data_IF_276015575524
#
_entry.id   IF_276015575524
#
_cell.length_a   1.000
_cell.length_b   1.000
_cell.length_c   1.000
_cell.angle_alpha   90.00
_cell.angle_beta   90.00
_cell.angle_gamma   90.00
#
_symmetry.space_group_name_H-M   'P 1'
#
loop_
_entity.id
_entity.type
_entity.pdbx_description
1 polymer ?
#
# COMPACT_ATOMS: atom_id res chain seq x y z
N UNK A 1 54.17 -41.78 -77.31
CA UNK A 1 52.38 -42.25 -77.48
C UNK A 1 52.24 -42.70 -75.95
N UNK A 2 52.15 -41.69 -74.97
CA UNK A 2 51.44 -41.81 -73.80
C UNK A 2 50.29 -41.96 -73.27
N UNK A 3 49.37 -42.82 -73.02
CA UNK A 3 48.02 -43.28 -72.26
C UNK A 3 47.73 -42.21 -71.49
N UNK A 4 46.72 -41.47 -71.34
CA UNK A 4 46.04 -40.58 -70.30
C UNK A 4 45.23 -41.54 -69.49
N UNK A 5 45.19 -41.38 -67.92
CA UNK A 5 43.73 -42.29 -67.30
C UNK A 5 43.32 -41.25 -66.67
N UNK A 6 42.38 -40.97 -66.37
CA UNK A 6 41.60 -39.95 -65.92
C UNK A 6 41.10 -40.67 -64.41
N UNK A 7 41.34 -40.20 -62.98
CA UNK A 7 41.36 -40.29 -61.96
C UNK A 7 40.44 -39.63 -61.78
N UNK A 8 38.85 -40.60 -61.49
CA UNK A 8 37.50 -39.75 -61.02
C UNK A 8 37.71 -39.34 -59.33
N UNK A 9 37.63 -38.23 -59.05
CA UNK A 9 37.63 -37.59 -57.80
C UNK A 9 36.10 -37.47 -57.14
N UNK A 10 36.07 -38.40 -56.49
CA UNK A 10 34.59 -37.84 -55.84
C UNK A 10 34.52 -37.07 -54.79
N UNK A 11 33.15 -36.55 -55.13
CA UNK A 11 32.78 -35.28 -54.14
C UNK A 11 32.43 -35.41 -53.11
N UNK A 12 33.28 -34.56 -51.98
CA UNK A 12 32.23 -34.73 -50.18
C UNK A 12 32.73 -33.45 -49.59
N UNK A 13 32.26 -32.18 -50.47
CA UNK A 13 32.78 -30.50 -49.42
C UNK A 13 31.15 -30.15 -48.65
N UNK A 14 30.70 -30.86 -47.94
CA UNK A 14 29.26 -30.23 -47.04
C UNK A 14 30.22 -29.07 -46.10
N UNK A 15 29.71 -27.97 -46.33
CA UNK A 15 30.52 -26.58 -44.94
C UNK A 15 29.79 -27.55 -43.68
N UNK A 16 31.02 -27.18 -42.66
CA UNK A 16 30.22 -27.41 -41.24
C UNK A 16 29.23 -26.90 -40.89
N UNK A 17 28.80 -27.67 -40.30
CA UNK A 17 27.39 -27.30 -39.52
C UNK A 17 27.48 -26.58 -38.49
N UNK A 18 27.78 -25.15 -38.48
CA UNK A 18 27.40 -23.93 -37.37
C UNK A 18 26.20 -24.38 -36.71
N UNK A 19 26.11 -25.07 -35.50
CA UNK A 19 24.85 -24.91 -35.07
C UNK A 19 24.83 -23.66 -34.58
N UNK A 20 23.63 -23.20 -34.69
CA UNK A 20 22.82 -21.80 -33.89
C UNK A 20 23.35 -21.58 -32.62
N UNK A 21 23.93 -20.16 -32.28
CA UNK A 21 24.17 -19.92 -30.86
C UNK A 21 22.95 -21.11 -29.78
N UNK A 22 23.18 -21.34 -28.61
CA UNK A 22 22.16 -21.77 -27.88
C UNK A 22 21.78 -20.30 -26.99
N UNK A 23 20.29 -20.06 -27.71
CA UNK A 23 19.91 -18.94 -26.43
C UNK A 23 20.08 -19.43 -24.82
N UNK A 24 21.11 -18.35 -24.29
CA UNK A 24 21.20 -18.37 -23.05
C UNK A 24 20.09 -18.28 -22.30
N UNK A 25 19.67 -19.59 -21.71
CA UNK A 25 18.16 -19.34 -21.22
C UNK A 25 18.83 -17.98 -20.07
N UNK A 26 17.51 -17.07 -20.66
CA UNK A 26 17.50 -15.44 -18.98
C UNK A 26 17.15 -16.21 -18.12
N UNK A 27 17.62 -15.95 -17.03
CA UNK A 27 17.78 -15.82 -15.61
C UNK A 27 16.18 -14.93 -15.59
N UNK A 28 15.21 -15.38 -15.04
CA UNK A 28 14.03 -14.96 -14.83
C UNK A 28 14.60 -13.61 -14.23
N UNK A 29 13.79 -12.18 -14.14
CA UNK A 29 14.37 -11.37 -14.39
C UNK A 29 13.45 -10.93 -13.18
N UNK A 30 14.29 -10.56 -12.03
CA UNK A 30 13.48 -10.28 -10.58
C UNK A 30 12.38 -9.78 -10.78
N UNK A 31 11.44 -10.14 -9.79
CA UNK A 31 10.22 -9.53 -9.63
C UNK A 31 9.93 -8.08 -9.37
N UNK A 32 9.06 -7.53 -10.04
CA UNK A 32 9.29 -5.81 -9.66
C UNK A 32 7.31 -5.39 -9.36
N UNK A 33 7.69 -5.72 -8.09
CA UNK A 33 6.14 -4.80 -7.75
C UNK A 33 5.66 -3.56 -8.72
N UNK A 34 4.68 -3.49 -9.38
CA UNK A 34 3.43 -2.49 -10.09
C UNK A 34 2.78 -2.30 -9.28
N UNK A 35 2.35 -0.58 -8.63
CA UNK A 35 1.35 -0.06 -8.17
C UNK A 35 0.89 0.95 -8.72
N UNK A 36 -0.57 1.02 -9.12
CA UNK A 36 -1.30 2.83 -9.00
C UNK A 36 -1.23 3.19 -7.51
N UNK A 37 -1.52 2.56 -6.93
CA UNK A 37 -1.13 3.61 -5.07
C UNK A 37 -0.24 4.50 -4.85
N UNK A 38 0.24 5.60 -4.80
CA UNK A 38 0.88 6.74 -4.50
C UNK A 38 0.26 7.20 -3.52
N UNK A 39 1.46 7.29 -2.55
CA UNK A 39 1.24 8.55 -1.31
C UNK A 39 1.84 9.65 -1.83
N UNK A 40 1.87 10.02 -2.89
CA UNK A 40 2.30 11.04 -3.38
C UNK A 40 1.61 12.31 -2.57
N UNK A 41 0.40 11.70 -3.53
CA UNK A 41 -0.97 13.32 -3.42
C UNK A 41 -1.61 13.46 -2.16
N UNK A 42 -1.23 12.30 -1.05
CA UNK A 42 -1.92 12.32 0.14
C UNK A 42 -0.91 13.36 0.73
N UNK A 43 0.56 13.25 0.18
CA UNK A 43 1.76 14.04 0.95
C UNK A 43 1.80 15.56 0.84
N UNK A 44 1.42 15.50 -0.40
CA UNK A 44 1.36 16.91 -0.94
C UNK A 44 -0.33 17.75 -0.29
N UNK A 45 -0.86 16.79 -0.42
CA UNK A 45 -2.59 17.29 0.46
C UNK A 45 -1.96 17.90 1.97
N UNK A 46 -1.29 16.53 2.54
CA UNK A 46 -0.87 17.24 4.09
C UNK A 46 -0.04 18.32 4.21
N UNK A 47 1.12 18.64 3.46
CA UNK A 47 1.86 19.72 3.01
C UNK A 47 0.79 20.71 3.19
N UNK A 48 0.01 20.85 2.23
CA UNK A 48 -0.55 21.96 2.32
C UNK A 48 -1.33 22.22 3.45
N UNK A 49 -1.97 21.26 4.07
CA UNK A 49 -2.90 21.45 5.30
C UNK A 49 -2.36 21.67 6.20
N UNK A 50 -1.10 21.43 6.45
CA UNK A 50 -0.36 22.15 7.91
C UNK A 50 -0.57 22.90 8.50
N UNK A 51 -1.18 23.90 7.63
CA UNK A 51 -1.31 25.57 9.04
C UNK A 51 -2.95 25.24 8.83
N UNK A 52 -3.27 24.47 8.64
CA UNK A 52 -5.02 24.67 8.49
C UNK A 52 -5.86 23.46 10.02
N UNK A 53 -6.04 24.14 10.93
CA UNK A 53 -6.06 22.80 11.95
C UNK A 53 -7.74 23.00 11.81
N UNK A 54 -8.63 23.12 11.23
CA UNK A 54 -10.13 22.97 11.23
C UNK A 54 -9.92 21.54 10.28
N UNK A 55 -8.95 21.49 9.43
CA UNK A 55 -8.61 20.35 8.40
C UNK A 55 -8.13 19.31 9.11
N UNK A 56 -6.84 19.90 9.75
CA UNK A 56 -6.52 18.95 10.69
C UNK A 56 -7.19 18.40 11.86
N UNK A 57 -8.04 18.70 12.48
CA UNK A 57 -8.83 18.13 13.41
C UNK A 57 -10.16 17.46 12.85
N UNK A 58 -10.97 17.75 11.68
CA UNK A 58 -11.68 17.17 10.96
C UNK A 58 -10.81 15.21 10.89
N UNK A 59 -9.91 15.36 10.25
CA UNK A 59 -9.38 14.41 10.52
C UNK A 59 -8.98 13.08 11.51
N UNK A 60 -8.85 13.75 12.51
CA UNK A 60 -8.69 13.20 13.85
C UNK A 60 -9.89 12.93 14.27
N UNK A 61 -10.70 13.82 14.44
CA UNK A 61 -12.31 13.67 14.22
C UNK A 61 -12.74 12.13 13.90
N UNK A 62 -12.60 12.06 12.48
CA UNK A 62 -12.87 10.68 11.71
C UNK A 62 -12.09 9.70 12.20
N UNK A 63 -10.95 9.79 13.03
CA UNK A 63 -10.19 8.96 13.51
C UNK A 63 -9.24 8.69 12.80
N UNK A 64 -8.72 9.25 12.05
CA UNK A 64 -7.58 9.28 11.29
C UNK A 64 -6.14 9.82 11.19
N UNK A 65 -6.73 10.74 12.42
CA UNK A 65 -5.31 11.70 12.96
C UNK A 65 -3.45 10.98 12.81
N UNK A 66 -3.59 9.44 13.00
CA UNK A 66 -2.36 8.76 12.48
C UNK A 66 -2.01 8.85 11.31
N UNK A 67 -2.47 9.35 9.68
CA UNK A 67 -2.28 9.11 8.78
C UNK A 67 -1.57 10.63 8.40
N UNK A 68 -1.66 11.89 9.46
CA UNK A 68 -1.46 12.78 9.36
C UNK A 68 0.78 12.96 9.25
N UNK A 69 0.80 12.03 9.95
CA UNK A 69 2.18 11.65 10.42
C UNK A 69 3.34 10.93 9.07
N UNK A 70 2.04 10.31 7.70
CA UNK A 70 2.58 10.07 6.75
C UNK A 70 3.69 10.93 5.70
N UNK A 71 4.99 10.42 6.17
CA UNK A 71 5.80 10.74 5.19
C UNK A 71 7.19 9.34 4.65
N UNK A 72 6.19 8.78 3.86
CA UNK A 72 7.01 7.65 3.27
C UNK A 72 7.68 7.87 1.64
N UNK A 73 9.27 7.42 1.54
CA UNK A 73 9.69 7.58 0.44
C UNK A 73 8.63 6.94 -0.83
N UNK A 74 8.73 7.09 -1.72
CA UNK A 74 8.51 6.08 -3.29
C UNK A 74 8.94 4.78 -2.53
N UNK A 75 8.08 3.51 -2.86
CA UNK A 75 8.11 2.35 -2.86
C UNK A 75 9.54 1.91 -3.80
N UNK A 76 10.45 0.98 -2.96
CA UNK A 76 11.31 0.52 -3.98
C UNK A 76 10.65 -0.71 -4.11
N UNK A 77 10.71 -1.01 -6.01
CA UNK A 77 9.62 -2.51 -6.58
C UNK A 77 10.21 -3.12 -5.98
N UNK A 78 11.72 -3.64 -6.22
CA UNK A 78 12.28 -4.97 -5.52
C UNK A 78 12.21 -5.14 -4.43
N UNK A 79 12.27 -4.32 -3.43
CA UNK A 79 11.93 -4.53 -2.29
C UNK A 79 10.58 -5.20 -1.80
N UNK A 80 9.63 -4.02 -2.42
CA UNK A 80 7.92 -4.79 -2.11
C UNK A 80 7.99 -5.98 -2.86
N UNK A 81 8.85 -6.35 -3.98
CA UNK A 81 8.38 -7.83 -4.75
C UNK A 81 8.68 -8.56 -3.62
N UNK A 82 9.69 -8.75 -3.28
CA UNK A 82 10.74 -9.71 -1.83
C UNK A 82 9.61 -9.63 -1.09
N UNK A 83 9.26 -8.70 -0.54
CA UNK A 83 8.35 -8.75 0.97
C UNK A 83 7.20 -9.51 0.60
N UNK A 84 6.43 -9.32 -0.57
CA UNK A 84 5.07 -9.38 -1.12
C UNK A 84 5.39 -11.46 -1.12
N UNK A 85 6.54 -11.36 -1.54
CA UNK A 85 6.54 -13.24 -1.75
C UNK A 85 6.82 -14.03 -0.86
N UNK A 86 7.12 -12.95 0.38
CA UNK A 86 7.09 -13.99 1.55
C UNK A 86 5.92 -13.90 2.54
N UNK A 87 4.58 -12.80 1.97
CA UNK A 87 3.73 -13.05 2.86
C UNK A 87 2.74 -14.18 2.62
N UNK A 88 2.32 -14.97 3.35
CA UNK A 88 2.02 -16.20 3.41
C UNK A 88 0.41 -15.94 3.29
N UNK A 89 -0.57 -15.94 1.94
CA UNK A 89 -2.09 -15.07 2.18
C UNK A 89 -3.00 -16.51 3.28
N UNK A 90 -2.58 -18.06 3.06
CA UNK A 90 -3.45 -19.08 3.91
C UNK A 90 -2.76 -18.35 5.24
N UNK A 91 -2.07 -18.41 6.04
CA UNK A 91 -1.67 -17.86 7.44
C UNK A 91 -1.94 -16.11 7.88
N UNK A 92 -2.18 -15.44 7.03
CA UNK A 92 -2.23 -14.00 7.21
C UNK A 92 -0.66 -13.40 7.99
N UNK A 93 0.53 -14.03 7.15
CA UNK A 93 1.68 -13.62 8.32
C UNK A 93 3.08 -13.54 7.09
N UNK A 94 3.76 -13.03 7.16
CA UNK A 94 4.91 -12.64 6.40
C UNK A 94 6.33 -13.71 6.80
N UNK A 95 6.21 -15.21 6.20
CA UNK A 95 7.05 -15.65 6.41
C UNK A 95 8.87 -15.46 6.64
N UNK A 96 9.30 -15.89 7.39
CA UNK A 96 10.74 -15.14 7.69
C UNK A 96 11.94 -16.34 7.27
N UNK A 97 12.93 -16.01 7.55
CA UNK A 97 13.99 -17.55 7.60
C UNK A 97 14.28 -18.18 8.76
N UNK A 98 14.42 -19.75 9.01
CA UNK A 98 14.21 -20.58 10.12
C UNK A 98 13.40 -20.66 10.53
N UNK A 99 11.99 -20.76 9.91
CA UNK A 99 10.33 -21.11 10.46
C UNK A 99 9.79 -20.09 11.43
N UNK A 100 9.83 -18.95 11.23
CA UNK A 100 9.91 -18.14 11.98
C UNK A 100 8.57 -17.02 11.12
N UNK A 101 7.72 -16.78 11.65
CA UNK A 101 6.93 -15.39 11.54
C UNK A 101 6.54 -14.09 12.26
N UNK A 102 6.07 -13.25 10.97
CA UNK A 102 5.28 -12.20 11.62
C UNK A 102 3.73 -12.36 11.38
N UNK A 103 2.75 -12.34 12.31
CA UNK A 103 1.63 -12.92 12.25
C UNK A 103 1.00 -11.05 12.10
N UNK A 104 0.33 -10.68 11.02
CA UNK A 104 -0.47 -10.09 10.27
C UNK A 104 -2.23 -9.76 10.80
N UNK A 105 -2.51 -8.97 12.16
CA UNK A 105 -3.80 -8.84 12.39
C UNK A 105 -4.48 -7.37 12.09
N UNK A 106 -5.73 -7.10 12.02
CA UNK A 106 -5.76 -6.12 12.08
C UNK A 106 -5.62 -4.44 13.14
N UNK A 107 -5.25 -5.30 14.44
CA UNK A 107 -4.65 -4.76 15.20
C UNK A 107 -3.46 -3.95 14.46
N UNK A 108 -2.37 -4.38 14.19
CA UNK A 108 -1.46 -4.33 13.15
C UNK A 108 -1.36 -3.07 12.79
N UNK A 109 -2.69 -3.17 11.94
CA UNK A 109 -2.85 -1.75 10.92
C UNK A 109 -3.25 -0.73 11.91
N UNK A 110 -3.71 -0.89 12.67
CA UNK A 110 -4.13 0.39 13.94
C UNK A 110 -2.78 0.59 14.51
N UNK A 111 -2.03 -0.35 14.80
CA UNK A 111 -0.39 0.13 15.92
C UNK A 111 0.23 1.18 14.65
N UNK A 112 -0.07 0.51 13.27
CA UNK A 112 0.78 1.67 12.39
C UNK A 112 0.15 3.23 11.70
N UNK A 113 -1.02 2.91 11.38
CA UNK A 113 -1.78 4.09 10.67
C UNK A 113 -2.43 5.12 11.89
N UNK A 114 -2.81 4.49 13.06
CA UNK A 114 -3.74 4.91 14.28
C UNK A 114 -5.04 5.60 13.63
N UNK A 115 -5.48 4.06 12.66
CA UNK A 115 -7.23 4.52 12.23
C UNK A 115 -8.08 3.27 12.82
N UNK A 116 -9.27 3.55 12.56
CA UNK A 116 -10.37 2.83 13.22
C UNK A 116 -10.36 1.28 13.58
N UNK A 117 -9.86 0.61 14.29
CA UNK A 117 -10.31 -0.38 14.82
C UNK A 117 -12.06 -0.38 15.68
N UNK A 118 -13.01 -0.49 14.57
CA UNK A 118 -14.46 -0.49 15.00
C UNK A 118 -14.83 -1.93 15.24
N UNK A 119 -16.47 -1.69 15.44
CA UNK A 119 -16.67 -2.89 15.48
C UNK A 119 -17.31 -3.18 14.30
N UNK A 120 -18.36 -1.96 13.43
CA UNK A 120 -18.94 -1.92 11.98
C UNK A 120 -18.24 -2.49 11.19
N UNK A 121 -18.52 -3.07 10.15
CA UNK A 121 -17.66 -3.85 8.72
C UNK A 121 -17.80 -2.55 7.89
N UNK A 122 -16.69 -2.46 6.94
CA UNK A 122 -17.02 -1.67 5.62
C UNK A 122 -17.16 -2.62 4.79
N UNK A 123 -18.08 -1.66 4.05
CA UNK A 123 -18.93 -2.62 3.06
C UNK A 123 -18.48 -1.91 1.77
N UNK A 124 -17.52 -2.51 0.50
CA UNK A 124 -16.81 -2.41 -0.68
C UNK A 124 -17.98 -2.69 -1.63
N UNK A 125 -18.97 -3.65 -1.60
CA UNK A 125 -19.73 -4.92 -2.40
C UNK A 125 -20.66 -4.08 -2.38
N UNK A 126 -21.47 -3.37 -2.21
CA UNK A 126 -23.10 -2.87 -2.01
C UNK A 126 -23.91 -2.58 -3.46
N UNK A 127 -24.07 -3.99 -4.41
CA UNK A 127 -25.76 -3.14 -5.04
C UNK A 127 -25.96 -2.12 -4.43
N UNK A 128 -26.37 -0.94 -5.44
CA UNK A 128 -26.57 0.33 -5.03
C UNK A 128 -28.12 1.10 -5.22
N UNK A 129 -28.97 0.01 -5.01
CA UNK A 129 -30.27 0.34 -5.57
C UNK A 129 -31.23 0.89 -4.12
N UNK A 130 -30.37 1.52 -2.94
CA UNK A 130 -30.99 2.26 -1.98
C UNK A 130 -30.52 3.70 -2.21
N UNK A 131 -32.01 4.45 -2.11
CA UNK A 131 -32.11 5.84 -2.45
C UNK A 131 -30.90 6.66 -2.23
N UNK A 132 -30.77 6.68 -0.66
CA UNK A 132 -29.70 7.25 0.15
C UNK A 132 -28.56 7.77 -0.23
N UNK A 133 -27.99 6.43 -0.40
CA UNK A 133 -26.32 6.33 -1.24
C UNK A 133 -26.61 6.51 -2.66
N UNK A 134 -27.86 6.35 -3.48
CA UNK A 134 -27.82 7.17 -4.42
C UNK A 134 -27.59 8.82 -4.43
N UNK A 135 -28.22 9.19 -3.89
CA UNK A 135 -28.63 10.40 -3.45
C UNK A 135 -27.23 11.31 -2.97
N UNK A 136 -26.54 11.04 -2.02
CA UNK A 136 -25.49 11.05 -1.30
C UNK A 136 -24.03 11.03 -2.54
N UNK A 137 -23.98 9.81 -3.39
CA UNK A 137 -23.18 9.48 -4.42
C UNK A 137 -23.44 10.65 -5.50
N UNK A 138 -24.27 11.23 -5.99
CA UNK A 138 -24.92 12.34 -7.15
C UNK A 138 -24.42 13.80 -6.15
N UNK A 139 -24.38 14.01 -5.13
CA UNK A 139 -24.20 14.82 -4.21
C UNK A 139 -22.66 15.33 -3.91
N UNK A 140 -22.03 14.18 -3.69
CA UNK A 140 -20.89 13.95 -3.43
C UNK A 140 -19.78 13.91 -5.15
N UNK A 141 -20.63 13.67 -6.29
CA UNK A 141 -19.73 13.83 -7.46
C UNK A 141 -20.17 15.38 -8.00
N UNK A 142 -20.96 16.04 -7.65
CA UNK A 142 -21.49 16.94 -7.85
C UNK A 142 -20.27 18.06 -7.03
N UNK A 143 -19.82 17.67 -6.17
CA UNK A 143 -18.89 18.49 -5.23
C UNK A 143 -17.70 18.25 -5.44
N UNK A 144 -17.05 16.94 -6.12
CA UNK A 144 -15.98 16.53 -7.03
C UNK A 144 -15.90 17.37 -8.21
N UNK A 145 -16.90 18.12 -8.67
CA UNK A 145 -17.13 18.73 -10.05
C UNK A 145 -16.80 17.56 -11.19
N UNK A 146 -17.39 16.23 -10.85
CA UNK A 146 -17.75 15.17 -12.23
C UNK A 146 -18.91 14.84 -12.28
N UNK A 147 -19.64 15.01 -13.73
CA UNK A 147 -20.50 14.81 -14.66
C UNK A 147 -19.85 13.63 -15.07
N UNK A 148 -19.38 13.25 -15.72
CA UNK A 148 -19.08 11.86 -16.63
C UNK A 148 -17.78 11.66 -16.29
N UNK A 149 -17.40 10.06 -15.61
CA UNK A 149 -16.41 9.04 -15.42
C UNK A 149 -15.99 9.10 -14.03
N UNK A 150 -14.87 9.27 -13.54
CA UNK A 150 -14.17 9.29 -11.96
C UNK A 150 -13.42 10.20 -11.92
N UNK A 151 -13.58 11.16 -10.65
CA UNK A 151 -12.54 11.90 -10.40
C UNK A 151 -11.06 11.58 -10.25
N UNK A 152 -9.99 12.15 -10.54
CA UNK A 152 -8.73 11.64 -9.98
C UNK A 152 -8.21 12.22 -8.87
N UNK A 153 -7.37 11.15 -7.58
CA UNK A 153 -7.12 11.41 -7.00
C UNK A 153 -6.34 12.75 -6.29
N UNK A 154 -5.36 12.58 -7.04
CA UNK A 154 -4.75 14.48 -6.97
C UNK A 154 -5.61 15.29 -7.29
N UNK A 155 -6.70 15.46 -7.92
CA UNK A 155 -7.25 16.66 -8.01
C UNK A 155 -8.22 16.91 -6.91
N UNK A 156 -8.83 15.85 -6.07
CA UNK A 156 -9.45 15.38 -4.86
C UNK A 156 -8.66 16.08 -3.79
N UNK A 157 -7.14 15.83 -4.04
CA UNK A 157 -6.46 16.14 -2.99
C UNK A 157 -5.64 17.39 -2.85
N UNK A 158 -5.92 18.23 -4.76
CA UNK A 158 -5.43 19.64 -4.37
C UNK A 158 -6.72 20.37 -3.85
N UNK A 159 -8.29 19.67 -4.60
CA UNK A 159 -9.73 20.81 -3.83
C UNK A 159 -9.26 20.71 -2.43
N UNK A 160 -9.08 19.51 -1.78
CA UNK A 160 -9.12 19.16 -0.35
C UNK A 160 -8.48 20.53 0.45
N UNK A 161 -7.00 20.79 -0.03
CA UNK A 161 -6.06 21.36 0.24
C UNK A 161 -6.13 23.07 0.33
N UNK A 162 -7.52 23.38 -0.91
CA UNK A 162 -7.42 24.63 -0.63
C UNK A 162 -8.10 25.42 0.53
N UNK A 163 -7.90 26.25 1.17
CA UNK A 163 -8.14 27.22 2.19
C UNK A 163 -9.56 27.77 2.11
N UNK A 164 -9.98 28.12 1.03
CA UNK A 164 -11.43 28.77 0.80
C UNK A 164 -12.06 27.54 0.86
N UNK A 165 -12.13 26.47 0.74
CA UNK A 165 -13.15 25.16 1.12
C UNK A 165 -12.99 24.40 2.29
N UNK A 166 -14.32 24.46 2.74
CA UNK A 166 -14.92 24.21 4.43
C UNK A 166 -14.67 23.05 4.16
N UNK A 167 -15.09 22.48 5.57
CA UNK A 167 -14.71 20.74 5.90
C UNK A 167 -16.23 21.18 6.14
N UNK A 168 -16.26 19.72 5.27
CA UNK A 168 -18.12 19.48 5.15
C UNK A 168 -18.17 18.02 5.19
N UNK A 169 -19.18 17.49 4.84
CA UNK A 169 -19.55 15.93 4.90
C UNK A 169 -19.25 15.52 3.90
N UNK A 170 -19.34 15.76 2.54
CA UNK A 170 -18.38 15.96 1.21
C UNK A 170 -17.10 16.22 1.30
N UNK A 171 -16.46 16.97 2.31
CA UNK A 171 -14.92 16.97 2.48
C UNK A 171 -14.16 16.04 3.41
N UNK A 172 -15.24 15.62 4.18
CA UNK A 172 -14.84 14.34 4.51
C UNK A 172 -14.74 13.14 3.98
N UNK A 173 -15.60 12.75 3.20
CA UNK A 173 -15.69 11.60 2.41
C UNK A 173 -14.61 11.78 1.25
N UNK A 174 -14.32 13.32 1.02
CA UNK A 174 -13.38 12.89 -0.03
C UNK A 174 -11.68 12.62 0.35
N UNK A 175 -12.07 13.00 1.46
CA UNK A 175 -10.81 13.02 2.13
C UNK A 175 -10.39 11.26 2.62
N UNK A 176 -11.16 10.64 2.81
CA UNK A 176 -11.66 9.02 3.10
C UNK A 176 -10.93 8.66 1.59
N UNK A 177 -11.79 8.68 0.31
CA UNK A 177 -11.14 8.69 -1.34
C UNK A 177 -9.71 8.56 -1.50
N UNK A 178 -9.51 9.92 -1.08
CA UNK A 178 -7.89 10.01 -1.14
C UNK A 178 -7.21 9.06 -0.44
N UNK A 179 -7.26 9.10 1.25
CA UNK A 179 -6.56 8.57 2.34
C UNK A 179 -6.73 6.70 1.53
N UNK A 180 -7.97 6.11 1.57
CA UNK A 180 -7.74 4.84 1.17
C UNK A 180 -7.27 4.34 -0.47
N UNK A 181 -7.34 5.48 -1.24
CA UNK A 181 -6.35 5.02 -2.37
C UNK A 181 -5.32 5.89 -2.33
N UNK A 182 -4.75 6.03 -1.35
CA UNK A 182 -3.24 6.18 -1.41
C UNK A 182 -2.36 5.41 -0.27
N UNK A 183 -3.38 4.62 1.13
CA UNK A 183 -3.09 4.01 1.98
C UNK A 183 -3.52 2.91 2.10
N UNK A 184 -4.71 2.33 2.21
CA UNK A 184 -5.35 1.35 1.92
C UNK A 184 -5.32 0.08 1.12
N UNK A 185 -6.57 0.72 -0.21
CA UNK A 185 -6.70 -0.15 -1.17
C UNK A 185 -7.04 0.70 -2.22
N UNK A 186 -6.59 0.54 -3.27
CA UNK A 186 -6.60 0.58 -5.08
C UNK A 186 -7.51 0.16 -5.60
N UNK A 187 -7.43 0.63 -7.02
CA UNK A 187 -8.16 -0.28 -7.76
C UNK A 187 -7.23 -0.84 -8.76
N UNK A 188 -7.32 -2.10 -9.59
CA UNK A 188 -6.40 -2.71 -10.82
C UNK A 188 -6.55 -1.51 -12.05
N UNK A 189 -7.37 -0.56 -11.97
CA UNK A 189 -8.25 0.75 -13.07
C UNK A 189 -7.34 1.55 -12.98
N UNK A 190 -7.51 2.75 -13.48
CA UNK A 190 -6.87 4.11 -13.28
C UNK A 190 -8.39 4.88 -12.58
N UNK A 191 -9.45 4.26 -12.13
CA UNK A 191 -10.75 5.01 -11.52
C UNK A 191 -10.05 4.90 -10.07
N UNK A 192 -10.77 5.85 -9.16
CA UNK A 192 -10.42 5.66 -7.65
C UNK A 192 -11.56 4.52 -7.04
N UNK A 193 -11.37 3.96 -5.91
CA UNK A 193 -12.04 3.12 -5.26
C UNK A 193 -13.17 3.95 -4.60
N UNK A 194 -14.51 3.90 -4.43
CA UNK A 194 -15.50 4.63 -4.33
C UNK A 194 -16.91 4.08 -3.43
N UNK A 195 -16.60 2.11 -3.63
CA UNK A 195 -17.67 1.26 -3.09
C UNK A 195 -18.10 1.41 -1.84
N UNK A 196 -16.72 1.59 -0.68
CA UNK A 196 -16.62 1.82 0.76
C UNK A 196 -17.59 3.16 0.80
N UNK A 197 -17.78 4.39 -0.04
CA UNK A 197 -19.02 5.58 0.24
C UNK A 197 -20.06 5.03 1.04
N UNK A 198 -20.34 3.83 0.83
CA UNK A 198 -21.44 3.20 1.52
C UNK A 198 -21.95 3.43 2.82
N UNK A 199 -20.83 3.30 3.52
CA UNK A 199 -20.78 2.98 5.00
C UNK A 199 -20.53 4.89 5.68
N UNK A 200 -20.12 5.66 4.66
CA UNK A 200 -20.64 6.91 5.52
C UNK A 200 -21.81 7.79 4.63
N UNK A 201 -22.80 7.47 4.46
CA UNK A 201 -24.85 7.79 4.42
C UNK A 201 -24.28 8.65 6.17
N UNK A 202 -23.77 8.23 7.46
CA UNK A 202 -23.66 9.04 8.17
C UNK A 202 -22.18 9.13 8.56
N UNK A 203 -21.28 10.47 8.43
CA UNK A 203 -20.26 11.03 8.33
C UNK A 203 -19.65 10.57 10.31
N UNK A 204 -20.38 10.51 10.73
CA UNK A 204 -20.27 10.69 12.47
C UNK A 204 -20.15 9.21 12.51
N UNK A 205 -20.64 8.64 12.16
CA UNK A 205 -20.21 6.86 12.06
C UNK A 205 -18.99 6.23 11.70
N UNK A 206 -18.38 7.52 10.57
CA UNK A 206 -17.15 6.93 10.42
C UNK A 206 -16.03 5.84 11.05
N UNK A 207 -15.53 6.46 12.87
CA UNK A 207 -14.99 6.13 13.64
C UNK A 207 -14.92 4.71 14.32
N UNK A 208 -16.47 4.30 14.07
CA UNK A 208 -17.50 2.63 14.33
C UNK A 208 -16.91 1.50 13.59
N UNK A 209 -15.92 2.21 12.33
CA UNK A 209 -16.05 1.23 11.31
C UNK A 209 -14.53 0.75 11.40
N UNK A 210 -15.00 -0.89 11.26
CA UNK A 210 -13.38 -1.25 11.21
C UNK A 210 -12.30 -1.08 9.69
N UNK A 211 -11.88 -0.24 9.89
CA UNK A 211 -11.04 0.22 8.47
C UNK A 211 -9.47 -0.31 8.87
N UNK A 212 -9.13 -1.26 10.00
CA UNK A 212 -7.86 -1.97 10.06
C UNK A 212 -8.58 -3.31 9.32
N UNK A 213 -9.60 -4.05 9.62
CA UNK A 213 -9.66 -4.98 8.97
C UNK A 213 -9.77 -4.74 7.44
N UNK A 214 -10.72 -3.68 6.96
CA UNK A 214 -10.50 -3.09 5.62
C UNK A 214 -9.36 -3.61 4.94
N UNK A 215 -8.28 -3.07 5.43
CA UNK A 215 -7.14 -2.79 5.21
C UNK A 215 -5.91 -4.29 4.79
N UNK A 216 -6.84 -5.67 6.32
CA UNK A 216 -5.74 -6.37 6.04
C UNK A 216 -6.59 -7.31 5.04
N UNK A 217 -7.77 -7.68 4.81
CA UNK A 217 -8.84 -7.84 3.50
C UNK A 217 -8.23 -7.86 2.22
N UNK A 218 -7.90 -6.11 2.11
CA UNK A 218 -7.19 -5.53 1.01
C UNK A 218 -6.13 -5.89 0.69
N UNK A 219 -4.97 -6.26 2.23
CA UNK A 219 -3.85 -7.08 1.75
C UNK A 219 -4.04 -8.60 1.35
N UNK A 220 -5.20 -9.36 1.72
CA UNK A 220 -4.93 -10.50 1.57
C UNK A 220 -5.17 -11.16 0.26
N UNK A 221 -6.00 -10.48 -0.16
CA UNK A 221 -6.59 -10.13 -1.91
C UNK A 221 -5.57 -9.92 -2.63
N UNK A 222 -5.00 -8.58 -2.80
CA UNK A 222 -3.96 -8.24 -3.82
C UNK A 222 -3.31 -9.32 -3.30
N UNK A 223 -2.45 -9.95 -2.39
CA UNK A 223 -1.46 -10.58 -2.07
C UNK A 223 -1.88 -12.00 -3.26
N UNK A 224 -2.56 -12.61 -2.79
CA UNK A 224 -3.31 -13.69 -4.08
C UNK A 224 -3.20 -13.47 -4.95
N UNK A 225 -3.96 -12.28 -5.47
CA UNK A 225 -3.81 -12.30 -7.02
C UNK A 225 -2.64 -11.85 -7.28
N UNK A 226 -1.35 -10.54 -6.86
CA UNK A 226 -0.22 -10.55 -7.16
C UNK A 226 0.57 -11.79 -7.34
N UNK A 227 0.11 -12.97 -6.37
CA UNK A 227 1.31 -13.95 -6.39
C UNK A 227 0.93 -15.07 -7.23
N UNK A 228 0.01 -15.18 -7.33
CA UNK A 228 -0.66 -15.97 -9.02
C UNK A 228 -0.11 -15.68 -10.16
N UNK A 229 0.19 -13.91 -10.28
CA UNK A 229 1.29 -13.33 -11.31
C UNK A 229 1.48 -12.10 -11.29
N UNK A 230 2.81 -12.14 -11.01
CA UNK A 230 3.63 -11.13 -10.38
C UNK A 230 3.71 -9.70 -11.45
N UNK A 231 3.14 -10.32 -12.73
CA UNK A 231 3.16 -9.22 -14.05
C UNK A 231 2.16 -7.99 -13.68
N UNK A 232 0.75 -8.30 -12.80
CA UNK A 232 -0.48 -7.67 -12.08
C UNK A 232 0.02 -6.58 -11.66
N UNK A 233 -0.87 -5.59 -11.04
CA UNK A 233 -0.56 -4.28 -10.64
C UNK A 233 -1.01 -5.14 -8.94
N UNK A 234 0.12 -4.57 -8.32
CA UNK A 234 -0.63 -4.99 -6.85
C UNK A 234 -1.84 -2.96 -6.09
N UNK A 235 -2.63 -3.69 -5.77
CA UNK A 235 -3.85 -2.85 -4.83
C UNK A 235 -3.85 -2.61 -3.77
N UNK A 236 -3.17 -3.68 -3.11
CA UNK A 236 -2.77 -3.70 -1.47
C UNK A 236 -2.56 -2.09 -0.53
N UNK A 237 -2.47 -2.64 0.60
CA UNK A 237 -1.68 -1.45 1.40
C UNK A 237 -0.17 -1.60 1.42
N UNK A 238 0.78 -1.48 0.62
CA UNK A 238 2.31 -1.66 0.71
C UNK A 238 2.73 -0.51 1.77
N UNK A 239 1.95 0.54 1.82
CA UNK A 239 2.99 2.00 3.14
C UNK A 239 2.87 0.65 4.90
N UNK A 240 1.53 0.30 4.86
CA UNK A 240 1.42 -0.34 5.57
C UNK A 240 2.09 -1.76 6.25
N UNK A 241 2.44 -2.96 4.95
CA UNK A 241 2.93 -4.01 4.87
C UNK A 241 4.38 -3.95 5.27
N UNK A 242 4.82 -2.46 4.86
CA UNK A 242 6.65 -2.00 4.72
C UNK A 242 6.99 -2.14 6.21
N UNK A 243 5.87 -1.08 6.83
CA UNK A 243 5.79 -0.45 8.02
C UNK A 243 6.00 -1.56 8.92
N UNK A 244 4.97 -2.52 9.26
CA UNK A 244 4.77 -3.61 9.70
C UNK A 244 6.01 -4.74 9.92
N UNK A 245 6.55 -4.54 9.00
CA UNK A 245 7.33 -5.19 8.77
C UNK A 245 8.75 -4.86 9.38
N UNK A 246 9.12 -3.66 9.14
CA UNK A 246 10.38 -2.67 10.06
C UNK A 246 9.99 -2.86 11.40
N UNK A 247 9.23 -2.56 11.76
CA UNK A 247 9.02 -2.37 13.19
C UNK A 247 8.55 -3.58 14.21
N UNK A 248 8.30 -4.70 13.50
CA UNK A 248 8.20 -6.29 14.24
C UNK A 248 9.58 -6.98 13.81
N UNK A 249 10.20 -6.62 13.18
CA UNK A 249 11.84 -7.25 12.69
C UNK A 249 12.71 -5.74 12.99
N UNK A 250 13.70 -7.01 13.95
CA UNK A 250 15.25 -6.38 14.87
C UNK A 250 15.93 -7.09 13.91
N UNK A 251 16.83 -6.32 13.47
CA UNK A 251 17.88 -6.67 12.85
C UNK A 251 19.08 -6.68 13.56
N UNK A 252 19.99 -7.81 13.88
CA UNK A 252 20.64 -8.00 15.12
C UNK A 252 20.96 -7.23 16.06
N UNK A 253 21.63 -6.12 16.48
CA UNK A 253 21.13 -5.29 17.91
C UNK A 253 20.81 -4.40 17.43
N UNK A 254 20.12 -3.41 16.04
CA UNK A 254 19.74 -2.63 16.17
C UNK A 254 18.14 -2.67 16.01
N UNK A 255 17.77 -1.94 17.89
CA UNK A 255 16.22 -1.91 17.81
C UNK A 255 15.27 -0.89 17.14
N UNK A 256 14.68 -1.12 16.30
CA UNK A 256 13.52 -0.58 15.61
C UNK A 256 13.08 0.78 16.25
N UNK A 257 12.93 2.24 15.87
CA UNK A 257 12.21 2.95 16.91
C UNK A 257 10.94 2.92 17.11
N UNK A 258 10.25 2.67 18.19
CA UNK A 258 8.86 2.28 18.36
C UNK A 258 8.39 3.35 19.00
N UNK A 259 6.86 4.00 18.55
CA UNK A 259 5.94 5.23 19.45
C UNK A 259 4.52 4.67 18.21
N UNK A 260 3.72 4.91 18.90
CA UNK A 260 2.06 4.66 18.47
C UNK A 260 1.74 6.55 17.59
N UNK A 261 1.20 6.28 16.49
CA UNK A 261 1.32 5.20 15.57
C UNK A 261 2.31 5.23 15.07
N UNK A 262 2.94 3.68 14.38
CA UNK A 262 4.35 3.82 14.04
C UNK A 262 4.54 4.60 12.85
N UNK A 263 3.56 4.85 11.86
CA UNK A 263 4.23 5.82 11.12
C UNK A 263 4.84 7.36 11.35
N UNK A 264 4.44 7.86 13.01
CA UNK A 264 5.14 9.30 13.25
C UNK A 264 7.08 8.63 13.64
N UNK A 265 7.35 7.38 13.56
CA UNK A 265 8.78 6.91 13.69
C UNK A 265 9.28 6.72 12.51
N UNK A 266 8.59 5.49 11.48
CA UNK A 266 9.16 5.46 10.40
C UNK A 266 9.37 6.47 9.07
N UNK A 267 10.12 7.43 9.50
CA UNK A 267 9.92 8.39 8.01
C UNK A 267 10.82 8.04 7.43
N UNK A 268 10.46 8.54 6.19
CA UNK A 268 11.82 9.00 4.69
C UNK A 268 12.81 8.29 4.48
N UNK A 269 13.71 8.35 5.29
CA UNK A 269 15.36 8.34 6.07
C UNK A 269 15.64 7.33 6.33
N UNK A 270 14.92 6.96 7.36
CA UNK A 270 14.94 5.64 8.13
C UNK A 270 14.19 4.79 7.42
N UNK A 271 13.30 4.52 6.65
CA UNK A 271 12.65 3.31 5.52
C UNK A 271 13.87 3.21 4.65
N UNK A 272 14.29 4.33 4.25
CA UNK A 272 15.40 4.19 2.82
C UNK A 272 16.75 3.85 3.54
N UNK A 273 17.46 3.78 4.62
CA UNK A 273 18.15 3.28 5.54
C UNK A 273 17.76 1.94 5.84
N UNK A 274 16.63 1.26 6.68
CA UNK A 274 16.49 -0.07 6.89
C UNK A 274 15.89 -0.49 5.28
N UNK A 275 15.72 -0.24 4.01
CA UNK A 275 15.75 -1.11 2.85
C UNK A 275 17.31 -1.69 2.44
N UNK A 276 18.15 -0.18 2.06
CA UNK A 276 19.29 -0.62 2.13
C UNK A 276 19.90 -1.77 2.88
N UNK A 277 19.37 -1.71 3.85
CA UNK A 277 20.31 -2.46 5.14
C UNK A 277 19.85 -4.07 4.67
N UNK A 278 18.48 -4.33 4.37
CA UNK A 278 17.87 -5.75 3.99
C UNK A 278 18.61 -5.89 2.82
N UNK A 279 18.96 -5.18 1.62
CA UNK A 279 19.21 -5.57 0.69
C UNK A 279 21.13 -6.28 0.13
N UNK A 280 21.62 -5.14 1.76
CA UNK A 280 22.84 -5.89 1.85
C UNK A 280 22.67 -7.37 3.20
N UNK A 281 22.20 -7.04 4.12
CA UNK A 281 22.36 -7.90 5.21
C UNK A 281 21.26 -9.94 5.17
N UNK A 282 19.95 -9.70 3.54
CA UNK A 282 19.20 -10.52 3.17
C UNK A 282 18.05 -10.27 4.44
N UNK A 283 17.08 -10.13 3.15
CA UNK A 283 16.01 -9.99 3.70
C UNK A 283 15.25 -11.38 4.33
N UNK A 284 14.37 -10.84 5.29
CA UNK A 284 13.85 -11.76 6.42
C UNK A 284 14.59 -12.47 7.61
N UNK A 285 15.70 -11.51 7.89
CA UNK A 285 16.35 -12.53 8.86
C UNK A 285 16.78 -11.41 10.24
N UNK A 286 16.18 -11.54 11.18
CA UNK A 286 15.86 -10.88 12.38
C UNK A 286 15.28 -11.67 13.74
N UNK A 287 15.72 -10.96 14.85
CA UNK A 287 14.08 -11.46 15.77
C UNK A 287 12.84 -11.08 15.75
N UNK A 288 12.06 -11.26 15.61
CA UNK A 288 10.52 -10.59 15.75
C UNK A 288 10.27 -10.20 17.27
N UNK A 289 10.20 -8.74 17.17
CA UNK A 289 9.41 -8.33 18.23
C UNK A 289 7.84 -8.79 18.55
N UNK A 290 7.51 -8.19 20.04
CA UNK A 290 6.04 -8.21 20.16
C UNK A 290 5.61 -6.96 19.63
N UNK A 291 3.90 -6.18 19.28
CA UNK A 291 3.60 -5.65 19.55
C UNK A 291 4.00 -4.13 19.98
N UNK A 292 4.01 -3.38 19.80
CA UNK A 292 3.70 -2.20 20.64
C UNK A 292 2.21 -2.01 21.58
N UNK A 293 2.18 -1.41 22.72
CA UNK A 293 1.25 -1.32 23.38
C UNK A 293 0.27 -0.47 22.73
N UNK A 294 -1.01 -0.66 22.70
CA UNK A 294 -1.98 -0.50 21.92
C UNK A 294 -2.35 1.38 22.81
N UNK A 295 -2.37 2.60 22.70
CA UNK A 295 -3.03 3.12 23.43
C UNK A 295 -4.21 3.30 24.10
N UNK A 296 -4.61 3.17 25.28
CA UNK A 296 -5.32 2.96 25.84
C UNK A 296 -6.58 4.18 25.44
N UNK A 297 -7.60 3.96 25.05
CA UNK A 297 -8.42 4.98 24.63
C UNK A 297 -9.15 5.74 25.84
N UNK A 298 -8.90 7.06 25.71
CA UNK A 298 -9.52 7.69 26.74
C UNK A 298 -8.26 8.54 27.51
N UNK A 299 -6.81 8.94 27.73
CA UNK A 299 -6.40 9.80 28.32
C UNK A 299 -5.22 11.11 27.44
N UNK A 300 -6.01 11.73 26.76
CA UNK A 300 -5.69 12.73 25.92
C UNK A 300 -5.89 14.08 26.39
N UNK A 301 -6.50 13.74 27.59
CA UNK A 301 -7.39 14.96 28.26
C UNK A 301 -7.12 15.68 29.11
N UNK A 302 -6.28 14.97 29.76
CA UNK A 302 -5.46 15.69 31.09
C UNK A 302 -4.06 16.33 31.45
N UNK A 303 -3.36 16.09 30.29
CA UNK A 303 -1.74 16.53 30.58
C UNK A 303 -1.70 18.29 29.94
N UNK A 304 -3.30 19.05 29.80
CA UNK A 304 -2.69 19.99 28.79
C UNK A 304 -3.53 21.18 29.72
N UNK A 305 -3.87 20.94 31.33
CA UNK A 305 -4.27 21.85 31.75
C UNK A 305 -2.92 21.99 33.43
N UNK A 306 -2.20 21.03 33.22
CA UNK A 306 -1.29 21.43 34.34
C UNK A 306 0.07 22.21 33.96
N UNK A 307 0.05 23.47 32.52
CA UNK A 307 1.15 24.61 32.26
C UNK A 307 0.51 25.60 32.00
#
# INVERSE_FOLDING_TARGET
MFTVFFTHVQCSDSPPDVKPPQKKKKTPAEPCVKVRQSTAPFKAFLAAIANQPQKRQAIIDMGFGGLLELDMPKNDPIFCARLLSRYSVGSGSLMLRRGREIEIRDIDVHLVYGIPLGGLLVDDNKDNDAADYRLMLEEWREYVGVQRGSPYVSTMATQLADAAVPVTDNWKRTFLVVAVNCCIKSTLNPQPLTGFLSTTIDVNNIPNYNWCKYTIESLLHSACSWQEDTTRFFAGPLPFLQVCYFDRLQKELHKPPRAFPLLSVWKRELIRSRIDYEFRSGLAMGTVLPRIPAPMHGQQDDEQQQQ
#
